data_IF_991120574004
#
_entry.id   IF_991120574004
#
_cell.length_a   1.000
_cell.length_b   1.000
_cell.length_c   1.000
_cell.angle_alpha   90.00
_cell.angle_beta   90.00
_cell.angle_gamma   90.00
#
_symmetry.space_group_name_H-M   'P 1'
#
loop_
_entity.id
_entity.type
_entity.pdbx_description
1 polymer ?
#
# COMPACT_ATOMS: atom_id res chain seq x y z
N UNK A 1 18.46 19.42 15.63
CA UNK A 1 17.16 19.16 15.61
C UNK A 1 16.37 19.01 14.76
N UNK A 2 15.96 19.92 14.25
CA UNK A 2 14.99 20.73 12.90
C UNK A 2 15.32 19.95 11.32
N UNK A 3 16.80 20.22 11.56
CA UNK A 3 17.89 19.71 10.67
C UNK A 3 17.26 17.80 10.28
N UNK A 4 17.78 17.29 11.55
CA UNK A 4 17.08 15.61 11.36
C UNK A 4 16.06 15.35 11.18
N UNK A 5 15.10 16.28 12.04
CA UNK A 5 13.28 15.71 11.65
C UNK A 5 13.10 16.08 10.25
N UNK A 6 13.83 17.51 9.35
CA UNK A 6 13.17 17.85 8.17
C UNK A 6 13.58 16.35 7.26
N UNK A 7 15.46 16.27 7.42
CA UNK A 7 15.53 15.35 6.78
C UNK A 7 14.91 13.89 6.53
N UNK A 8 14.45 13.66 8.13
CA UNK A 8 13.36 11.92 7.86
C UNK A 8 12.05 12.35 7.46
N UNK A 9 11.74 13.32 7.56
CA UNK A 9 10.41 13.82 6.79
C UNK A 9 10.11 13.38 5.39
N UNK A 10 11.03 14.05 4.62
CA UNK A 10 11.45 14.04 3.56
C UNK A 10 12.22 12.51 2.88
N UNK A 11 12.74 11.36 4.03
CA UNK A 11 13.05 10.21 3.02
C UNK A 11 11.40 9.65 3.42
N UNK A 12 10.54 9.82 4.51
CA UNK A 12 9.94 9.14 4.98
C UNK A 12 8.54 9.31 3.66
N UNK A 13 8.48 10.49 3.38
CA UNK A 13 7.35 11.32 2.58
C UNK A 13 7.58 10.50 1.09
N UNK A 14 9.02 10.27 0.97
CA UNK A 14 9.17 9.72 -0.51
C UNK A 14 8.86 8.02 -0.32
N UNK A 15 8.97 7.40 0.60
CA UNK A 15 9.48 5.90 0.24
C UNK A 15 7.97 5.58 0.77
N UNK A 16 7.02 6.14 1.84
CA UNK A 16 5.56 6.20 1.98
C UNK A 16 5.07 6.51 0.57
N UNK A 17 5.06 7.69 0.02
CA UNK A 17 4.17 7.75 -1.63
C UNK A 17 4.51 6.33 -2.19
N UNK A 18 5.59 6.47 -2.62
CA UNK A 18 5.96 4.88 -3.55
C UNK A 18 5.12 3.63 -3.20
N UNK A 19 4.78 3.40 -1.90
CA UNK A 19 4.24 2.35 -1.21
C UNK A 19 2.42 2.72 -0.65
N UNK A 20 1.97 3.89 -1.23
CA UNK A 20 0.90 4.45 -1.11
C UNK A 20 -0.17 3.56 -2.11
N UNK A 21 -1.03 2.62 -2.15
CA UNK A 21 -1.86 1.84 -2.60
C UNK A 21 -3.25 2.05 -2.34
N UNK A 22 -3.40 3.03 -1.57
CA UNK A 22 -4.55 3.15 -0.99
C UNK A 22 -5.16 4.36 -0.99
N UNK A 23 -6.14 4.92 -0.72
CA UNK A 23 -6.69 6.68 -0.54
C UNK A 23 -6.47 6.51 0.66
N UNK A 24 -6.63 6.13 1.58
CA UNK A 24 -6.30 6.30 3.03
C UNK A 24 -4.48 6.31 3.21
N UNK A 25 -4.17 5.30 3.09
CA UNK A 25 -2.54 5.11 2.67
C UNK A 25 -1.80 6.46 1.96
N UNK A 26 -2.69 7.31 1.47
CA UNK A 26 -2.28 8.37 0.92
C UNK A 26 -2.41 9.80 1.59
N UNK A 27 -4.06 9.72 2.54
CA UNK A 27 -3.99 10.71 3.41
C UNK A 27 -2.89 10.65 4.24
N UNK A 28 -2.15 9.45 4.73
CA UNK A 28 -1.21 9.73 5.42
C UNK A 28 0.21 10.04 5.36
N UNK A 29 0.80 10.23 4.05
CA UNK A 29 1.31 10.52 3.30
C UNK A 29 1.30 11.84 3.03
N UNK A 30 -0.07 12.61 2.73
CA UNK A 30 -0.10 14.42 2.96
C UNK A 30 0.16 14.89 4.06
N UNK A 31 -0.65 13.64 5.32
CA UNK A 31 0.11 14.69 6.73
C UNK A 31 1.08 14.69 6.95
N UNK A 32 2.18 13.63 6.33
CA UNK A 32 3.38 13.52 6.48
C UNK A 32 4.48 14.95 5.62
N UNK A 33 3.86 15.21 4.53
CA UNK A 33 4.39 16.40 3.46
C UNK A 33 3.95 17.34 4.17
N UNK A 34 2.64 17.65 4.93
CA UNK A 34 2.38 18.83 5.93
C UNK A 34 3.22 18.99 7.06
N UNK A 35 3.84 17.82 7.79
CA UNK A 35 4.55 18.04 8.89
C UNK A 35 5.75 18.31 8.49
N UNK A 36 6.09 17.87 7.23
CA UNK A 36 7.73 18.16 6.59
C UNK A 36 7.91 19.65 6.48
N UNK A 37 6.71 20.48 5.51
CA UNK A 37 6.40 21.99 5.49
C UNK A 37 6.77 22.77 6.68
N UNK A 38 5.88 22.03 7.13
CA UNK A 38 5.48 22.45 8.55
C UNK A 38 6.81 22.39 10.00
N UNK A 39 7.72 21.94 9.20
CA UNK A 39 9.01 21.42 10.22
C UNK A 39 10.14 22.63 10.42
N UNK A 40 9.30 24.02 9.18
CA UNK A 40 10.45 25.12 8.93
C UNK A 40 9.67 25.60 10.00
N UNK A 41 8.76 25.97 10.45
CA UNK A 41 7.52 26.76 11.93
C UNK A 41 8.02 26.28 12.30
N UNK A 42 8.62 25.10 13.04
CA UNK A 42 8.39 24.24 14.30
C UNK A 42 9.58 24.73 15.09
N UNK A 43 9.98 25.10 14.49
CA UNK A 43 11.72 25.85 15.29
C UNK A 43 12.11 26.04 16.71
N UNK A 44 10.86 27.27 17.11
CA UNK A 44 11.05 27.35 18.41
C UNK A 44 9.98 26.04 19.03
N UNK A 45 9.09 25.27 18.55
CA UNK A 45 8.59 24.39 19.11
C UNK A 45 9.50 23.31 19.60
N UNK A 46 10.59 22.44 18.88
CA UNK A 46 11.14 22.10 19.21
C UNK A 46 11.83 22.04 20.62
N UNK A 47 12.07 23.14 21.40
CA UNK A 47 12.57 23.83 22.54
C UNK A 47 12.08 22.71 23.31
N UNK A 48 10.62 22.61 23.43
CA UNK A 48 9.65 22.22 23.93
C UNK A 48 10.48 20.55 24.09
N UNK A 49 10.99 19.47 25.03
CA UNK A 49 11.49 18.53 25.21
C UNK A 49 9.95 17.74 24.33
N UNK A 50 9.10 17.98 25.06
CA UNK A 50 7.56 16.71 24.85
C UNK A 50 7.22 17.28 23.43
N UNK A 51 7.42 18.14 22.39
CA UNK A 51 7.16 17.76 21.17
C UNK A 51 8.15 17.49 20.62
N UNK A 52 9.60 17.48 20.85
CA UNK A 52 10.77 16.49 20.42
C UNK A 52 10.30 15.10 20.65
N UNK A 53 10.05 15.06 21.65
CA UNK A 53 9.91 13.73 22.11
C UNK A 53 8.41 12.73 20.91
N UNK A 54 7.34 13.86 20.81
CA UNK A 54 6.42 13.67 20.15
C UNK A 54 6.63 12.79 18.27
N UNK A 55 7.83 13.84 17.68
CA UNK A 55 8.00 14.20 16.53
C UNK A 55 9.18 13.03 16.33
N UNK A 56 9.94 12.54 17.62
CA UNK A 56 10.68 11.54 16.81
C UNK A 56 10.27 9.83 17.90
N UNK A 57 8.77 9.75 18.46
CA UNK A 57 8.00 8.34 18.38
C UNK A 57 7.53 8.45 16.99
N UNK A 58 6.80 9.29 16.12
CA UNK A 58 6.24 9.27 14.82
C UNK A 58 7.41 8.66 13.87
N UNK A 59 8.27 9.61 13.93
CA UNK A 59 9.48 9.61 12.65
C UNK A 59 10.20 8.12 13.07
N UNK A 60 10.70 8.12 14.12
CA UNK A 60 11.31 6.74 14.66
C UNK A 60 10.53 5.45 14.50
N UNK A 61 9.00 5.43 14.97
CA UNK A 61 8.70 4.50 14.31
C UNK A 61 7.98 4.13 12.68
N UNK A 62 7.61 5.27 12.10
CA UNK A 62 7.62 5.30 10.48
C UNK A 62 9.30 4.96 9.69
N UNK A 63 10.29 5.30 10.96
CA UNK A 63 11.36 5.02 10.28
C UNK A 63 12.01 3.37 10.29
N UNK A 64 11.58 2.80 11.79
CA UNK A 64 11.67 1.37 11.93
C UNK A 64 10.83 0.35 11.19
N UNK A 65 9.53 1.34 10.96
CA UNK A 65 8.92 0.04 10.22
C UNK A 65 9.43 -0.26 8.25
N UNK A 66 10.24 0.82 8.33
CA UNK A 66 10.99 0.50 6.55
C UNK A 66 12.05 -0.27 7.10
N UNK A 67 12.70 0.05 8.01
CA UNK A 67 14.13 -0.69 8.11
C UNK A 67 14.14 -1.97 8.72
N UNK A 68 13.32 -2.63 9.50
CA UNK A 68 13.51 -3.26 10.34
C UNK A 68 12.55 -4.54 9.47
N UNK A 69 11.84 -4.49 8.68
CA UNK A 69 11.49 -5.45 7.40
C UNK A 69 12.72 -5.68 6.61
N UNK A 70 13.20 -4.43 6.35
CA UNK A 70 14.04 -4.78 5.21
C UNK A 70 15.25 -5.45 6.10
N UNK A 71 15.91 -5.52 6.91
CA UNK A 71 16.80 -5.90 7.73
C UNK A 71 16.26 -7.64 8.31
N UNK A 72 15.32 -8.08 8.25
CA UNK A 72 14.63 -9.31 8.80
C UNK A 72 13.86 -9.73 7.86
N UNK A 73 14.08 -9.59 6.53
CA UNK A 73 13.10 -10.02 5.51
C UNK A 73 11.73 -10.44 5.92
N UNK A 74 11.24 -9.80 6.40
CA UNK A 74 9.71 -10.18 6.59
C UNK A 74 9.00 -8.64 6.89
N UNK A 75 7.75 -8.76 6.64
CA UNK A 75 7.04 -7.83 6.81
C UNK A 75 5.85 -8.67 7.45
N UNK A 76 4.78 -7.90 8.54
CA UNK A 76 3.30 -7.88 9.31
C UNK A 76 3.53 -7.32 10.31
N UNK A 77 2.12 -7.51 10.90
CA UNK A 77 1.88 -6.66 11.85
C UNK A 77 2.94 -6.70 13.42
N UNK A 78 3.82 -8.28 13.30
CA UNK A 78 4.58 -8.35 14.46
C UNK A 78 5.73 -7.64 14.17
N UNK A 79 6.05 -7.43 12.71
CA UNK A 79 7.39 -6.67 12.92
C UNK A 79 6.76 -5.02 13.25
N UNK A 80 5.80 -3.99 12.36
CA UNK A 80 5.15 -3.05 12.85
C UNK A 80 5.19 -2.78 14.21
N UNK A 81 4.48 -3.89 14.98
CA UNK A 81 4.50 -3.89 16.48
C UNK A 81 5.99 -3.54 17.39
N UNK A 82 7.05 -4.41 17.03
CA UNK A 82 8.14 -3.94 17.25
C UNK A 82 8.44 -2.95 17.13
N UNK A 83 8.79 -2.53 15.73
CA UNK A 83 9.07 -0.90 15.46
C UNK A 83 8.31 0.09 16.30
N UNK A 84 6.88 0.11 16.59
CA UNK A 84 6.62 0.97 17.68
C UNK A 84 7.27 0.88 18.81
N UNK A 85 7.52 -0.64 19.53
CA UNK A 85 8.13 -0.34 20.95
C UNK A 85 9.83 -0.11 20.70
N UNK A 86 10.01 -0.45 19.76
CA UNK A 86 11.71 0.24 19.81
C UNK A 86 11.71 1.93 19.52
N UNK A 87 10.95 2.43 19.20
CA UNK A 87 10.61 3.44 18.86
C UNK A 87 9.60 4.22 20.54
N UNK A 88 9.16 3.47 20.93
CA UNK A 88 8.51 3.88 22.43
C UNK A 88 9.86 3.30 23.03
N UNK A 89 10.19 2.94 23.58
CA UNK A 89 11.48 2.59 23.90
C UNK A 89 12.83 3.55 24.37
N UNK A 90 13.66 4.05 23.27
CA UNK A 90 14.14 4.99 22.72
C UNK A 90 13.40 6.27 23.37
N UNK A 91 12.49 6.66 23.15
CA UNK A 91 11.77 8.11 23.53
C UNK A 91 11.73 7.74 25.43
N UNK A 92 11.35 6.65 25.91
CA UNK A 92 11.01 6.25 27.55
C UNK A 92 12.56 6.18 28.35
N UNK A 93 13.74 5.71 27.38
CA UNK A 93 15.36 5.53 27.55
C UNK A 93 15.91 7.48 27.75
N UNK A 94 15.32 8.21 26.81
CA UNK A 94 15.65 10.01 26.82
C UNK A 94 14.91 10.45 27.79
N UNK A 95 13.10 10.35 28.18
CA UNK A 95 12.86 10.60 29.29
C UNK A 95 13.69 10.79 30.65
N UNK A 96 13.63 9.17 30.56
CA UNK A 96 14.39 8.61 31.67
C UNK A 96 16.08 9.44 32.18
N UNK A 97 16.85 9.58 31.16
CA UNK A 97 18.06 10.58 31.36
C UNK A 97 17.57 12.04 31.53
N UNK A 98 16.75 12.37 30.89
CA UNK A 98 16.12 13.82 30.70
C UNK A 98 15.91 14.36 32.20
N UNK A 99 15.07 13.07 33.08
CA UNK A 99 14.55 13.28 34.55
C UNK A 99 12.63 14.49 34.58
N UNK A 100 12.61 14.42 33.39
CA UNK A 100 11.26 15.40 32.77
C UNK A 100 10.79 14.55 33.69
N UNK A 101 9.15 15.67 33.83
CA UNK A 101 7.95 14.98 34.54
C UNK A 101 7.22 13.93 33.31
N UNK A 102 6.84 13.02 33.71
CA UNK A 102 5.77 11.70 33.31
C UNK A 102 5.18 12.51 32.20
N UNK A 103 4.59 13.44 32.49
CA UNK A 103 3.43 14.01 31.15
C UNK A 103 3.99 14.12 30.30
N UNK A 104 5.47 14.60 29.77
CA UNK A 104 6.07 14.24 28.49
C UNK A 104 5.96 13.20 27.90
N UNK A 105 5.48 11.81 28.52
CA UNK A 105 5.01 10.32 27.51
C UNK A 105 4.11 10.23 27.03
N UNK A 106 3.03 11.38 27.20
CA UNK A 106 1.31 11.10 26.92
C UNK A 106 1.71 11.53 25.41
N UNK A 107 2.01 12.11 25.14
CA UNK A 107 1.93 12.45 23.39
C UNK A 107 2.66 11.70 22.51
N UNK A 108 4.37 10.99 22.82
CA UNK A 108 5.19 9.86 22.45
C UNK A 108 3.63 8.59 22.31
N UNK A 109 3.62 8.17 23.50
CA UNK A 109 2.31 7.00 23.55
C UNK A 109 1.01 6.98 23.18
N UNK A 110 0.47 8.17 23.06
CA UNK A 110 -0.26 8.42 22.07
C UNK A 110 -0.17 7.88 20.65
N UNK A 111 0.72 9.01 20.11
CA UNK A 111 1.02 8.79 18.71
C UNK A 111 1.35 7.45 18.19
N UNK A 112 1.81 5.96 19.27
CA UNK A 112 2.26 4.69 19.18
C UNK A 112 0.99 4.18 19.27
N UNK A 113 0.01 4.34 20.04
CA UNK A 113 -1.44 3.89 19.88
C UNK A 113 -2.17 4.13 18.36
N UNK A 114 -2.20 5.35 18.22
CA UNK A 114 -2.65 6.00 17.15
C UNK A 114 -2.09 5.22 15.77
N UNK A 115 -0.59 5.04 15.62
CA UNK A 115 -0.06 4.41 14.74
C UNK A 115 -0.25 2.82 14.41
N UNK A 116 -0.89 2.41 15.70
CA UNK A 116 -0.92 0.60 16.15
C UNK A 116 -2.23 0.74 15.53
N UNK A 117 -3.52 1.45 15.91
CA UNK A 117 -4.75 1.48 15.33
C UNK A 117 -5.04 2.02 13.71
N UNK A 118 -3.65 2.88 13.24
CA UNK A 118 -4.12 3.13 11.89
C UNK A 118 -3.46 2.05 11.11
N UNK A 119 -2.66 1.26 11.73
CA UNK A 119 -1.88 -0.17 10.48
C UNK A 119 -3.11 -1.34 10.87
N UNK A 120 -3.46 -1.34 12.03
CA UNK A 120 -4.79 -2.28 11.67
C UNK A 120 -5.54 -2.46 10.95
N UNK A 121 -5.90 -0.68 10.96
CA UNK A 121 -7.01 -0.10 9.48
C UNK A 121 -6.64 0.03 8.40
N UNK A 122 -5.49 -0.63 8.41
CA UNK A 122 -5.02 -0.44 6.70
C UNK A 122 -4.41 1.02 6.03
N UNK A 123 -4.23 2.09 7.24
CA UNK A 123 -3.98 3.37 6.83
C UNK A 123 -2.48 3.36 6.37
N UNK A 124 -1.65 2.36 7.39
CA UNK A 124 -0.02 2.69 6.81
C UNK A 124 -0.05 1.74 6.22
N UNK A 125 0.43 2.08 5.01
CA UNK A 125 1.04 1.06 3.50
C UNK A 125 2.23 0.17 4.18
N UNK A 126 1.90 -0.95 4.07
CA UNK A 126 2.97 -2.27 4.11
C UNK A 126 4.69 -1.99 3.30
N UNK A 127 5.48 -0.77 3.68
CA UNK A 127 6.47 -0.22 3.15
C UNK A 127 7.65 -1.84 3.21
N UNK A 128 8.55 -1.78 2.86
CA UNK A 128 8.73 -1.18 1.21
C UNK A 128 8.39 -1.57 -0.04
N UNK A 129 7.56 -2.18 0.27
CA UNK A 129 6.85 -2.70 -1.05
C UNK A 129 5.90 -1.47 -1.59
N UNK A 130 6.42 -2.02 -3.25
CA UNK A 130 5.12 -1.15 -4.06
C UNK A 130 4.76 -1.66 -5.31
N UNK A 131 3.40 -1.62 -5.29
CA UNK A 131 2.58 -1.97 -6.65
C UNK A 131 3.04 -1.12 -7.53
N UNK A 132 3.86 -1.41 -8.19
CA UNK A 132 4.47 -1.14 -9.57
C UNK A 132 2.69 -0.64 -10.83
N UNK A 133 2.69 -1.74 -10.92
CA UNK A 133 1.59 -1.69 -12.24
C UNK A 133 0.28 -3.22 -11.93
N UNK A 134 -0.71 -2.59 -12.00
CA UNK A 134 -2.08 -3.49 -11.99
C UNK A 134 -2.79 -3.65 -13.12
N UNK A 135 -3.42 -4.46 -14.02
CA UNK A 135 -3.67 -4.81 -14.92
C UNK A 135 -4.83 -5.73 -15.18
N UNK A 136 -6.23 -5.19 -15.62
CA UNK A 136 -7.24 -6.04 -15.46
C UNK A 136 -7.34 -5.81 -17.41
N UNK A 137 -8.24 -7.34 -17.46
CA UNK A 137 -7.50 -7.85 -19.26
C UNK A 137 -8.20 -9.20 -19.18
N UNK A 138 -7.81 -9.44 -20.76
CA UNK A 138 -8.30 -10.75 -21.19
C UNK A 138 -6.90 -11.30 -21.65
N UNK A 139 -7.03 -12.27 -22.76
CA UNK A 139 -6.18 -12.89 -23.67
C UNK A 139 -4.56 -12.98 -22.94
N UNK A 140 -4.77 -13.42 -21.56
CA UNK A 140 -3.43 -13.27 -21.03
C UNK A 140 -2.95 -14.08 -21.76
N UNK A 141 -1.30 -14.08 -22.02
CA UNK A 141 -0.32 -14.36 -22.33
C UNK A 141 0.91 -15.20 -21.68
N UNK A 142 1.22 -15.78 -20.62
CA UNK A 142 2.20 -16.24 -20.11
C UNK A 142 3.19 -16.22 -20.16
N UNK A 143 4.04 -16.07 -21.88
CA UNK A 143 5.47 -15.82 -22.06
C UNK A 143 6.24 -14.88 -21.75
N UNK A 144 5.22 -13.62 -22.10
CA UNK A 144 5.56 -12.30 -21.94
C UNK A 144 5.17 -11.23 -21.10
N UNK A 145 3.82 -11.85 -20.56
CA UNK A 145 2.96 -11.44 -19.23
C UNK A 145 2.12 -10.21 -19.68
N UNK A 146 1.84 -10.59 -21.35
CA UNK A 146 1.05 -9.42 -21.70
C UNK A 146 -0.27 -9.81 -22.24
N UNK A 147 -1.40 -9.02 -22.16
CA UNK A 147 -2.92 -9.52 -22.07
C UNK A 147 -3.06 -8.05 -22.86
N UNK A 148 -4.61 -8.31 -23.32
CA UNK A 148 -5.61 -7.27 -24.20
C UNK A 148 -6.60 -6.75 -23.40
N UNK A 149 -6.48 -5.42 -23.29
CA UNK A 149 -7.16 -4.13 -22.30
C UNK A 149 -8.04 -3.54 -23.05
N UNK A 150 -9.12 -3.10 -22.77
CA UNK A 150 -10.12 -1.94 -23.66
C UNK A 150 -8.84 -0.82 -23.53
N UNK A 151 -8.94 -0.04 -24.98
CA UNK A 151 -8.83 0.46 -25.28
C UNK A 151 -9.33 2.43 -23.73
N UNK A 152 -8.10 2.77 -22.84
CA UNK A 152 -9.18 3.49 -21.96
C UNK A 152 -9.46 4.97 -22.84
N UNK A 153 -10.77 5.24 -22.29
CA UNK A 153 -11.27 6.78 -22.87
C UNK A 153 -10.62 7.88 -21.95
N UNK A 154 -10.75 9.07 -22.69
CA UNK A 154 -10.23 10.30 -21.74
C UNK A 154 -10.73 10.48 -20.55
N UNK A 155 -11.57 9.98 -20.29
CA UNK A 155 -12.02 10.33 -18.98
C UNK A 155 -11.52 9.08 -18.12
N UNK A 156 -11.27 7.68 -18.47
CA UNK A 156 -10.75 6.88 -17.99
C UNK A 156 -8.95 7.30 -17.51
N UNK A 157 -8.80 7.44 -18.36
CA UNK A 157 -7.14 8.12 -18.68
C UNK A 157 -6.74 9.08 -17.31
N UNK A 158 -7.82 10.20 -16.98
CA UNK A 158 -7.54 10.91 -16.09
C UNK A 158 -8.20 10.83 -14.79
N UNK A 159 -9.06 9.26 -14.66
CA UNK A 159 -9.00 8.87 -13.50
C UNK A 159 -10.90 9.05 -13.12
N UNK A 160 -11.52 9.78 -13.82
CA UNK A 160 -13.17 10.27 -13.54
C UNK A 160 -14.04 9.30 -14.12
N UNK A 161 -13.41 8.52 -14.88
CA UNK A 161 -14.52 6.87 -14.88
C UNK A 161 -13.73 5.64 -14.70
N UNK A 162 -14.20 4.57 -14.09
CA UNK A 162 -13.94 3.68 -13.88
C UNK A 162 -13.44 3.01 -15.24
N UNK A 163 -11.86 2.08 -15.37
CA UNK A 163 -12.27 1.32 -16.01
C UNK A 163 -13.06 -0.14 -17.06
N UNK A 164 -13.28 0.00 -17.55
CA UNK A 164 -13.97 -1.28 -18.02
C UNK A 164 -13.57 -2.20 -18.62
N UNK A 165 -14.60 -3.66 -18.74
CA UNK A 165 -13.51 -4.71 -19.35
C UNK A 165 -15.04 -5.24 -20.48
N UNK A 166 -14.90 -5.20 -21.79
CA UNK A 166 -15.92 -5.86 -22.44
C UNK A 166 -15.71 -7.29 -22.57
N UNK A 167 -16.36 -8.18 -22.79
CA UNK A 167 -15.98 -9.48 -23.00
C UNK A 167 -17.46 -10.51 -23.44
N UNK A 168 -17.15 -11.47 -24.40
CA UNK A 168 -18.39 -12.52 -24.78
C UNK A 168 -18.37 -13.26 -23.20
N UNK A 169 -19.85 -13.21 -22.62
CA UNK A 169 -20.69 -13.94 -21.56
C UNK A 169 -19.78 -15.44 -21.74
N UNK A 170 -19.25 -15.38 -20.23
CA UNK A 170 -18.54 -16.69 -20.35
C UNK A 170 -16.74 -17.02 -20.53
N UNK A 171 -16.09 -16.09 -20.68
CA UNK A 171 -14.95 -15.75 -20.90
C UNK A 171 -14.13 -15.47 -19.44
N UNK A 172 -13.00 -15.72 -19.55
CA UNK A 172 -12.11 -15.34 -18.39
C UNK A 172 -11.62 -13.81 -18.12
N UNK A 173 -11.76 -13.64 -16.74
CA UNK A 173 -10.93 -12.17 -16.44
C UNK A 173 -9.87 -12.40 -15.75
N UNK A 174 -8.90 -11.98 -16.40
CA UNK A 174 -7.02 -11.48 -15.62
C UNK A 174 -7.08 -10.19 -14.86
N UNK A 175 -6.62 -10.69 -13.56
CA UNK A 175 -6.12 -9.36 -13.15
C UNK A 175 -4.06 -10.16 -12.95
N UNK A 176 -3.41 -8.74 -13.95
CA UNK A 176 -2.22 -9.56 -13.66
C UNK A 176 -1.87 -7.62 -12.41
N UNK A 177 -0.27 -8.34 -12.02
CA UNK A 177 0.07 -7.44 -10.99
C UNK A 177 1.29 -7.17 -10.76
N UNK A 178 2.49 -6.69 -11.28
CA UNK A 178 3.77 -6.44 -11.26
C UNK A 178 4.36 -5.70 -9.36
N UNK A 179 4.78 -6.19 -8.55
CA UNK A 179 5.07 -5.86 -7.06
C UNK A 179 6.53 -5.53 -6.61
N UNK A 180 6.92 -4.33 -6.66
CA UNK A 180 8.12 -4.39 -6.25
C UNK A 180 8.50 -4.48 -5.17
N UNK A 181 9.93 -5.79 -4.36
CA UNK A 181 10.31 -5.61 -3.16
C UNK A 181 11.61 -5.38 -3.41
N UNK A 182 12.40 -5.11 -2.29
CA UNK A 182 14.00 -5.09 -1.92
C UNK A 182 14.46 -6.40 -2.05
N UNK A 183 15.50 -6.46 -2.35
CA UNK A 183 16.48 -7.63 -2.46
C UNK A 183 16.21 -8.55 -0.94
N UNK A 184 16.22 -10.05 -1.03
CA UNK A 184 15.98 -11.12 -0.05
C UNK A 184 14.65 -10.83 0.73
N UNK A 185 13.86 -9.92 0.47
CA UNK A 185 12.57 -10.03 0.69
C UNK A 185 11.41 -11.30 0.31
N UNK A 186 10.68 -11.67 1.46
CA UNK A 186 10.04 -12.81 0.97
C UNK A 186 8.74 -12.77 1.66
N UNK A 187 7.78 -12.82 0.39
CA UNK A 187 6.20 -12.66 1.27
C UNK A 187 5.14 -13.46 0.20
N UNK A 188 4.49 -13.87 1.15
CA UNK A 188 3.11 -14.23 0.47
C UNK A 188 1.64 -13.29 0.03
N UNK A 189 2.06 -13.27 -1.34
CA UNK A 189 0.44 -12.97 -1.39
C UNK A 189 -0.47 -13.18 -1.85
N UNK A 190 -1.58 -12.34 -1.99
CA UNK A 190 -3.25 -12.97 -2.11
C UNK A 190 -3.95 -11.73 -3.24
N UNK A 191 -4.66 -12.17 -3.91
CA UNK A 191 -5.52 -11.45 -4.88
C UNK A 191 -7.20 -11.76 -3.90
N UNK A 192 -7.89 -10.43 -3.31
CA UNK A 192 -8.81 -10.18 -2.70
C UNK A 192 -10.05 -10.09 -3.74
N UNK A 193 -10.74 -10.63 -4.17
CA UNK A 193 -11.58 -10.00 -5.19
C UNK A 193 -13.47 -9.50 -4.57
N UNK A 194 -13.50 -8.53 -4.58
CA UNK A 194 -14.92 -8.43 -4.14
C UNK A 194 -15.87 -7.56 -5.22
N UNK A 195 -17.12 -8.27 -4.95
CA UNK A 195 -18.29 -7.41 -6.04
C UNK A 195 -19.01 -6.93 -5.74
N UNK A 196 -19.56 -5.71 -6.64
CA UNK A 196 -20.11 -4.75 -5.77
C UNK A 196 -21.81 -5.34 -6.13
N UNK A 197 -22.26 -5.26 -5.04
CA UNK A 197 -23.56 -5.72 -4.68
C UNK A 197 -24.67 -5.09 -5.20
N UNK A 198 -25.38 -5.07 -6.28
CA UNK A 198 -26.62 -4.50 -6.99
C UNK A 198 -27.48 -3.27 -5.83
N UNK A 199 -27.53 -2.41 -5.74
CA UNK A 199 -28.35 -1.52 -5.36
C UNK A 199 -28.03 -0.93 -3.78
N UNK A 200 -26.53 -1.69 -3.17
CA UNK A 200 -25.60 -1.75 -2.28
C UNK A 200 -24.95 -0.64 -1.97
N UNK A 201 -24.28 -0.39 -3.02
CA UNK A 201 -23.39 0.27 -3.88
C UNK A 201 -22.22 -0.05 -2.35
N UNK A 202 -22.11 -1.22 -1.92
CA UNK A 202 -20.81 -1.89 -1.01
C UNK A 202 -20.36 -3.25 -1.81
N UNK A 203 -19.24 -3.31 -1.56
CA UNK A 203 -18.41 -4.10 -1.99
C UNK A 203 -18.24 -5.40 -1.40
N UNK A 204 -18.54 -6.33 -1.45
CA UNK A 204 -18.31 -7.92 -0.45
C UNK A 204 -17.44 -8.58 -1.31
N UNK A 205 -16.57 -8.96 -0.24
CA UNK A 205 -15.34 -10.16 -0.86
C UNK A 205 -16.42 -11.57 -1.29
N UNK A 206 -15.14 -12.22 -2.72
CA UNK A 206 -16.54 -12.89 -2.62
C UNK A 206 -15.39 -14.54 -3.16
N UNK A 207 -13.96 -13.46 -3.48
CA UNK A 207 -12.94 -14.82 -3.34
C UNK A 207 -11.86 -14.36 -2.50
N UNK A 208 -11.13 -15.13 -2.37
CA UNK A 208 -9.46 -14.94 -1.86
C UNK A 208 -8.63 -16.20 -2.73
N UNK A 209 -8.04 -15.64 -3.66
CA UNK A 209 -7.10 -16.38 -4.66
C UNK A 209 -5.38 -16.39 -3.88
N UNK A 210 -4.97 -17.72 -3.30
CA UNK A 210 -3.61 -17.11 -2.78
C UNK A 210 -3.15 -18.64 -3.38
N UNK A 211 -2.20 -18.71 -4.03
CA UNK A 211 -1.23 -20.00 -4.78
C UNK A 211 0.34 -19.80 -4.33
N UNK A 212 -0.02 -21.20 -3.65
CA UNK A 212 1.22 -21.55 -2.72
C UNK A 212 2.90 -21.00 -3.52
N UNK A 213 2.47 -20.15 -4.97
CA UNK A 213 3.53 -20.25 -6.05
C UNK A 213 3.71 -18.45 -6.16
N UNK A 214 2.74 -17.81 -5.12
CA UNK A 214 2.35 -16.16 -5.36
C UNK A 214 3.44 -15.58 -4.20
N UNK A 215 4.68 -16.47 -3.84
CA UNK A 215 5.97 -15.80 -3.36
C UNK A 215 6.37 -14.96 -3.66
N UNK A 216 6.17 -13.55 -3.22
CA UNK A 216 7.51 -12.56 -3.98
C UNK A 216 8.48 -12.68 -3.55
N UNK A 217 9.85 -12.85 -4.23
CA UNK A 217 11.05 -12.93 -4.00
C UNK A 217 11.70 -11.60 -4.92
N UNK A 218 11.87 -11.14 -3.67
CA UNK A 218 12.75 -9.49 -3.88
C UNK A 218 13.85 -9.46 -4.60
N UNK A 219 14.64 -8.11 -5.28
CA UNK A 219 15.94 -8.33 -5.91
C UNK A 219 15.50 -8.28 -7.56
N UNK A 220 14.32 -7.87 -8.12
CA UNK A 220 14.37 -7.53 -9.44
C UNK A 220 13.62 -6.17 -9.23
N UNK A 221 14.40 -6.03 -10.69
CA UNK A 221 13.91 -4.38 -10.51
C UNK A 221 12.61 -4.46 -11.19
N UNK A 222 12.40 -5.32 -12.20
CA UNK A 222 11.04 -4.90 -12.93
C UNK A 222 9.83 -6.17 -12.11
N UNK A 223 10.06 -5.65 -10.78
CA UNK A 223 9.35 -6.57 -9.63
C UNK A 223 8.69 -7.88 -9.88
N UNK A 224 8.03 -8.30 -8.87
CA UNK A 224 7.40 -9.98 -9.14
C UNK A 224 6.33 -10.18 -9.67
N UNK A 225 6.05 -10.38 -10.77
CA UNK A 225 5.23 -10.71 -11.40
C UNK A 225 3.74 -11.59 -11.27
N UNK A 226 2.63 -11.58 -11.23
CA UNK A 226 1.93 -12.25 -10.96
C UNK A 226 0.61 -12.05 -11.49
N UNK A 227 -0.51 -13.00 -11.12
CA UNK A 227 -1.57 -13.22 -12.08
C UNK A 227 -2.67 -13.32 -10.95
N UNK A 228 -4.15 -12.87 -10.94
CA UNK A 228 -4.96 -13.99 -10.68
C UNK A 228 -5.83 -14.20 -11.77
N UNK A 229 -7.17 -15.41 -11.87
CA UNK A 229 -7.77 -15.50 -12.73
C UNK A 229 -9.47 -16.30 -12.52
N UNK A 230 -10.31 -15.37 -12.44
CA UNK A 230 -11.52 -15.78 -12.58
C UNK A 230 -12.28 -16.14 -13.99
N UNK A 231 -12.99 -17.04 -13.91
CA UNK A 231 -14.03 -17.85 -14.80
C UNK A 231 -15.57 -17.43 -14.21
N UNK A 232 -16.12 -16.83 -15.12
CA UNK A 232 -17.61 -16.98 -14.86
C UNK A 232 -18.08 -16.06 -14.44
N UNK A 233 -17.31 -14.68 -14.23
CA UNK A 233 -17.84 -14.03 -13.27
C UNK A 233 -19.62 -13.14 -14.12
N UNK A 234 -20.24 -12.85 -13.10
CA UNK A 234 -21.33 -11.91 -13.20
C UNK A 234 -21.08 -10.57 -14.41
N UNK A 235 -21.66 -9.68 -14.49
CA UNK A 235 -21.28 -8.47 -15.20
C UNK A 235 -21.59 -7.40 -14.14
N UNK A 236 -20.84 -6.46 -13.92
CA UNK A 236 -20.73 -5.76 -13.02
C UNK A 236 -19.15 -5.06 -12.43
N UNK A 237 -19.41 -4.02 -11.13
CA UNK A 237 -18.39 -3.61 -10.53
C UNK A 237 -17.64 -4.59 -9.58
N UNK A 238 -16.36 -4.55 -10.20
CA UNK A 238 -15.80 -5.14 -9.12
C UNK A 238 -14.27 -4.29 -8.74
N UNK A 239 -13.85 -4.93 -7.41
CA UNK A 239 -12.61 -4.57 -6.70
C UNK A 239 -11.73 -5.93 -6.42
N UNK A 240 -10.48 -5.10 -7.31
CA UNK A 240 -9.42 -6.40 -7.03
C UNK A 240 -8.43 -6.40 -6.18
N UNK A 241 -7.89 -6.83 -5.23
CA UNK A 241 -6.59 -6.08 -3.98
C UNK A 241 -6.05 -6.97 -4.23
N UNK A 242 -4.89 -6.45 -4.18
CA UNK A 242 -3.17 -7.38 -4.10
C UNK A 242 -3.19 -6.88 -2.56
N UNK A 243 -3.17 -8.12 -1.97
CA UNK A 243 -3.05 -7.77 -0.28
C UNK A 243 -1.43 -9.22 0.27
N UNK A 244 -1.15 -8.78 1.47
CA UNK A 244 -0.27 -9.74 1.93
C UNK A 244 -1.49 -11.06 3.01
N UNK A 245 -1.39 -12.14 2.75
CA UNK A 245 -2.00 -12.78 3.51
C UNK A 245 -2.28 -12.84 5.28
N UNK A 246 -1.43 -11.37 5.29
CA UNK A 246 -1.60 -11.29 7.18
C UNK A 246 -2.36 -9.97 7.00
N UNK A 247 -2.76 -9.56 6.11
CA UNK A 247 -4.02 -8.71 5.79
C UNK A 247 -3.75 -7.41 4.98
N UNK A 248 -2.44 -6.83 4.88
CA UNK A 248 -2.20 -5.83 4.80
C UNK A 248 -2.00 -5.64 3.19
N UNK A 249 -2.98 -4.17 2.54
CA UNK A 249 -3.39 -4.51 1.38
C UNK A 249 -2.28 -3.42 0.44
N UNK A 250 -1.82 -4.10 -0.57
CA UNK A 250 -0.10 -3.56 -1.51
C UNK A 250 -1.04 -2.45 -2.05
N UNK A 251 -2.40 -2.45 -3.11
CA UNK A 251 -2.89 -1.67 -3.72
C UNK A 251 -4.56 -2.39 -4.23
N UNK A 252 -4.78 -1.83 -4.93
CA UNK A 252 -6.56 -2.22 -5.35
C UNK A 252 -6.65 -1.34 -6.88
N UNK A 253 -7.39 -2.11 -7.17
CA UNK A 253 -7.87 -1.52 -8.82
C UNK A 253 -9.53 -1.96 -8.89
N UNK A 254 -10.11 -0.85 -8.97
CA UNK A 254 -11.58 -0.97 -9.43
C UNK A 254 -12.01 -0.99 -11.19
N UNK A 255 -12.79 -2.19 -11.40
CA UNK A 255 -13.17 -1.99 -12.97
C UNK A 255 -14.61 -2.69 -12.79
N UNK A 256 -15.36 -2.54 -14.64
CA UNK A 256 -16.34 -3.07 -14.84
C UNK A 256 -16.61 -4.17 -15.34
N UNK A 257 -16.91 -4.92 -15.50
CA UNK A 257 -16.81 -5.81 -16.41
C UNK A 257 -18.74 -6.03 -16.80
N UNK A 258 -18.47 -6.15 -18.39
CA UNK A 258 -19.54 -5.80 -19.41
C UNK A 258 -19.41 -6.93 -20.69
N UNK A 259 -21.04 -7.75 -20.03
CA UNK A 259 -21.11 -8.85 -21.31
C UNK A 259 -21.31 -8.21 -22.12
N UNK A 260 -20.39 -7.55 -23.34
CA UNK A 260 -20.77 -7.10 -24.78
C UNK A 260 -19.41 -7.17 -25.09
N UNK A 261 -19.40 -8.06 -26.21
CA UNK A 261 -18.36 -8.50 -27.12
C UNK A 261 -17.93 -6.56 -28.03
N UNK A 262 -16.63 -6.36 -27.91
CA UNK A 262 -16.20 -4.70 -28.62
C UNK A 262 -15.13 -5.55 -29.63
N UNK A 263 -15.26 -5.12 -30.37
CA UNK A 263 -14.85 -5.22 -32.08
C UNK A 263 -13.03 -5.36 -31.52
N UNK A 264 -12.70 -5.90 -32.17
CA UNK A 264 -11.18 -6.14 -32.20
C UNK A 264 -10.08 -5.01 -32.09
N UNK A 265 -10.53 -3.85 -32.50
CA UNK A 265 -10.18 -2.72 -32.79
C UNK A 265 -9.82 -1.75 -31.55
N UNK A 266 -11.05 -1.72 -30.64
CA UNK A 266 -11.48 -1.53 -29.56
C UNK A 266 -10.26 -2.13 -27.91
N UNK A 267 -9.62 -2.91 -28.55
CA UNK A 267 -8.29 -3.53 -28.03
C UNK A 267 -6.98 -3.18 -27.65
N UNK A 268 -6.37 -2.73 -26.58
CA UNK A 268 -4.78 -2.54 -26.54
C UNK A 268 -3.85 -3.76 -26.10
N UNK A 269 -2.96 -4.18 -26.67
CA UNK A 269 -1.70 -5.07 -25.77
C UNK A 269 -1.35 -4.51 -25.01
N UNK A 270 -1.02 -5.10 -23.74
CA UNK A 270 0.03 -3.91 -22.99
C UNK A 270 0.52 -5.75 -21.82
N UNK A 271 1.80 -5.03 -22.01
CA UNK A 271 2.85 -6.53 -21.29
C UNK A 271 2.69 -5.20 -20.00
N UNK A 272 2.86 -6.12 -19.11
CA UNK A 272 3.23 -6.16 -17.95
C UNK A 272 4.57 -5.84 -17.41
N UNK A 273 4.78 -4.31 -16.72
CA UNK A 273 6.78 -3.67 -16.47
C UNK A 273 6.96 -4.04 -15.41
#
# INVERSE_FOLDING_TARGET
>A
MQFCFGSLFSALVVCYFKSSGSLASFILVILLAILLVGNEFLQKKYESFGVSLAFLSLLGTMFMNFTLPHLVHRIGFIWFFLSTLLSLAVCVLLWKISRRSKKVLIAPIGISVCLVVAYLMNWVPPVPLVLKQQLVCQNFDKTDYSCDVDAPSLLQRIGLQMPSIHRIPGEDVYVLASVYAPASLKAEIEYRWHYMVPNTAKYTLTDKISSGRMVINGGREDGFRSFSRKKNIPAGKYRVEVAFKDGAVIGSQTFEVIDEARDSTGYVRKQLQ
#
